data_IF_156298080576
#
_entry.id   IF_156298080576
#
_cell.length_a   1.000
_cell.length_b   1.000
_cell.length_c   1.000
_cell.angle_alpha   90.00
_cell.angle_beta   90.00
_cell.angle_gamma   90.00
#
_symmetry.space_group_name_H-M   'P 1'
#
loop_
_entity.id
_entity.type
_entity.pdbx_description
1 polymer ?
#
# COMPACT_ATOMS: atom_id res chain seq x y z
N UNK A 1 2.13 -68.51 19.71
CA UNK A 1 1.00 -68.01 18.96
C UNK A 1 0.81 -66.47 20.00
N UNK A 2 0.10 -65.75 19.24
CA UNK A 2 0.33 -64.62 20.21
C UNK A 2 0.63 -63.81 21.04
N UNK A 3 1.42 -62.34 20.08
CA UNK A 3 1.40 -61.27 20.86
C UNK A 3 1.76 -60.34 19.79
N UNK A 4 1.35 -60.07 18.56
CA UNK A 4 1.82 -59.38 18.17
C UNK A 4 0.84 -57.52 16.91
N UNK A 5 0.11 -57.71 18.42
CA UNK A 5 -0.87 -56.36 17.54
C UNK A 5 -0.76 -55.20 18.43
N UNK A 6 -0.35 -54.84 18.92
CA UNK A 6 0.16 -53.62 20.01
C UNK A 6 0.78 -52.44 19.73
N UNK A 7 1.45 -52.53 18.36
CA UNK A 7 2.75 -51.79 18.23
C UNK A 7 2.20 -50.58 16.68
N UNK A 8 1.20 -51.28 16.31
CA UNK A 8 0.36 -50.30 15.12
C UNK A 8 -0.15 -49.50 15.21
N UNK A 9 -0.94 -48.80 16.60
CA UNK A 9 -2.38 -47.81 16.53
C UNK A 9 -1.28 -46.80 17.25
N UNK A 10 -0.42 -46.55 17.24
CA UNK A 10 0.80 -45.30 18.30
C UNK A 10 1.31 -44.47 17.22
N UNK A 11 1.52 -44.67 15.90
CA UNK A 11 1.35 -43.60 14.84
C UNK A 11 0.76 -42.94 14.36
N UNK A 12 -0.84 -42.68 14.12
CA UNK A 12 -1.29 -41.68 14.03
C UNK A 12 -1.98 -40.68 14.49
N UNK A 13 -1.41 -40.67 15.83
CA UNK A 13 -1.69 -39.40 16.83
C UNK A 13 -1.19 -38.19 16.59
N UNK A 14 -0.40 -38.20 15.71
CA UNK A 14 1.21 -36.84 15.33
C UNK A 14 0.28 -36.32 14.12
N UNK A 15 -0.70 -35.85 13.69
CA UNK A 15 -0.95 -34.88 12.69
C UNK A 15 -1.35 -33.35 12.87
N UNK A 16 -0.28 -33.08 12.97
CA UNK A 16 -0.21 -31.62 13.75
C UNK A 16 -0.60 -30.49 12.35
N UNK A 17 -1.86 -30.03 13.82
CA UNK A 17 -3.01 -29.24 12.87
C UNK A 17 -1.75 -28.02 12.25
N UNK A 18 -1.49 -28.10 10.83
CA UNK A 18 -1.29 -27.39 9.98
C UNK A 18 -2.42 -25.47 10.17
N UNK A 19 -1.95 -24.88 11.08
CA UNK A 19 -3.02 -23.95 10.94
C UNK A 19 -3.15 -23.23 10.10
N UNK A 20 -3.89 -23.08 9.30
CA UNK A 20 -3.44 -21.76 8.01
C UNK A 20 -3.80 -20.32 8.50
N UNK A 21 -2.80 -19.76 9.30
CA UNK A 21 -2.81 -18.81 9.14
C UNK A 21 -2.79 -17.82 8.23
N UNK A 22 -4.38 -17.50 8.15
CA UNK A 22 -4.83 -16.42 7.21
C UNK A 22 -4.20 -15.04 7.44
N UNK A 23 -2.94 -14.25 6.83
CA UNK A 23 -2.75 -13.06 7.23
C UNK A 23 -3.68 -11.92 7.19
N UNK A 24 -4.10 -11.74 8.20
CA UNK A 24 -4.87 -10.02 8.83
C UNK A 24 -4.92 -9.31 7.67
N UNK A 25 -5.70 -9.45 6.84
CA UNK A 25 -5.77 -7.96 5.80
C UNK A 25 -5.92 -7.23 6.49
N UNK A 26 -4.94 -6.16 7.61
CA UNK A 26 -4.60 -4.87 7.76
C UNK A 26 -5.48 -4.10 7.05
N UNK A 27 -6.60 -3.81 6.64
CA UNK A 27 -6.78 -2.21 5.56
C UNK A 27 -5.68 -1.26 6.09
N UNK A 28 -4.88 -0.78 4.90
CA UNK A 28 -3.69 0.09 4.74
C UNK A 28 -4.75 1.78 5.33
N UNK A 29 -4.20 2.06 6.77
CA UNK A 29 -4.59 3.79 7.05
C UNK A 29 -3.87 4.16 6.66
N UNK A 30 -4.19 5.36 5.73
CA UNK A 30 -3.60 6.38 5.57
C UNK A 30 -4.13 8.11 5.87
N UNK A 31 -3.28 8.59 6.57
CA UNK A 31 -3.44 10.03 7.33
C UNK A 31 -2.38 11.27 6.15
N UNK A 32 -3.11 11.95 5.94
CA UNK A 32 -2.37 12.89 4.74
C UNK A 32 -0.87 12.73 3.84
N UNK A 33 -1.68 11.48 3.66
CA UNK A 33 0.06 10.78 3.10
C UNK A 33 1.24 9.66 3.48
N UNK A 34 0.74 9.75 5.03
CA UNK A 34 1.01 9.16 6.02
C UNK A 34 0.67 7.82 6.52
N UNK A 35 1.65 6.50 6.44
CA UNK A 35 0.96 5.38 7.29
C UNK A 35 1.50 4.76 8.83
N UNK A 36 1.43 4.96 9.78
CA UNK A 36 1.65 3.88 10.41
C UNK A 36 2.63 2.62 9.87
N UNK A 37 3.40 2.25 10.34
CA UNK A 37 4.54 1.33 10.05
C UNK A 37 5.73 0.93 11.12
N UNK A 38 5.49 -0.17 11.96
CA UNK A 38 6.02 -0.44 12.91
C UNK A 38 6.27 0.21 13.93
N UNK A 39 5.13 1.42 14.74
CA UNK A 39 5.19 2.57 15.31
C UNK A 39 5.75 3.84 14.85
N UNK A 40 6.35 4.04 13.65
CA UNK A 40 6.70 4.97 13.13
C UNK A 40 5.57 5.60 12.11
N UNK A 41 5.50 7.00 11.99
CA UNK A 41 4.79 7.50 10.58
C UNK A 41 5.72 7.51 9.52
N UNK A 42 5.10 6.74 8.44
CA UNK A 42 6.30 6.94 6.95
C UNK A 42 5.21 7.30 6.47
N UNK A 43 6.02 8.30 5.37
CA UNK A 43 5.03 8.71 4.04
C UNK A 43 5.51 7.54 2.66
N UNK A 44 4.49 6.87 2.48
CA UNK A 44 4.63 5.75 1.53
C UNK A 44 3.91 5.96 0.07
N UNK A 45 4.35 5.44 -0.07
CA UNK A 45 3.67 6.02 -1.97
C UNK A 45 2.24 5.51 -1.68
N UNK A 46 1.53 4.44 -1.38
CA UNK A 46 0.18 4.19 -1.56
C UNK A 46 -0.42 5.31 -0.99
N UNK A 47 -0.25 5.77 0.44
CA UNK A 47 -0.61 6.87 1.27
C UNK A 47 -0.54 7.95 0.46
N UNK A 48 0.65 8.64 -0.01
CA UNK A 48 1.08 9.74 -0.89
C UNK A 48 -0.20 10.23 -2.27
N UNK A 49 -0.14 8.96 -2.39
CA UNK A 49 -1.04 9.01 -4.15
C UNK A 49 -2.36 9.01 -3.61
N UNK A 50 -2.54 8.71 -2.61
CA UNK A 50 -4.48 8.62 -2.10
C UNK A 50 -4.10 10.57 -1.57
N UNK A 51 -3.39 11.11 -1.18
CA UNK A 51 -2.89 12.31 -0.68
C UNK A 51 -3.46 13.18 -1.63
N UNK A 52 -2.57 13.02 -2.75
CA UNK A 52 -2.48 13.55 -4.08
C UNK A 52 -3.79 13.59 -4.28
N UNK A 53 -4.67 12.49 -4.75
CA UNK A 53 -6.08 12.50 -5.32
C UNK A 53 -7.08 12.95 -4.27
N UNK A 54 -6.56 13.10 -2.97
CA UNK A 54 -8.04 13.77 -2.19
C UNK A 54 -7.30 15.48 -2.14
N UNK A 55 -6.03 15.85 -2.61
CA UNK A 55 -6.12 17.65 -2.58
C UNK A 55 -6.42 17.99 -4.10
N UNK A 56 -6.33 16.99 -5.09
CA UNK A 56 -6.87 17.21 -6.44
C UNK A 56 -8.58 17.13 -6.60
N UNK A 57 -9.22 16.50 -5.71
CA UNK A 57 -10.54 16.35 -5.85
C UNK A 57 -10.85 17.45 -5.29
N UNK A 58 -10.25 18.30 -4.40
CA UNK A 58 -10.65 19.86 -3.93
C UNK A 58 -10.28 20.58 -4.34
N UNK A 59 -9.49 20.40 -5.74
CA UNK A 59 -9.40 21.46 -6.69
C UNK A 59 -9.98 21.09 -8.02
N UNK A 60 -11.58 20.51 -8.40
CA UNK A 60 -12.45 19.92 -8.62
C UNK A 60 -12.13 18.68 -9.87
N UNK A 61 -10.90 18.01 -9.55
CA UNK A 61 -10.65 16.94 -10.46
C UNK A 61 -11.52 15.73 -10.14
N UNK A 62 -11.68 14.81 -11.25
CA UNK A 62 -12.14 13.50 -10.96
C UNK A 62 -11.10 12.58 -10.55
N UNK A 63 -10.60 12.74 -9.60
CA UNK A 63 -9.18 11.94 -9.27
C UNK A 63 -9.41 10.68 -8.10
N UNK A 64 -9.92 9.64 -8.59
CA UNK A 64 -10.75 8.40 -7.59
C UNK A 64 -8.88 7.95 -7.64
N UNK A 65 -8.24 7.25 -6.12
CA UNK A 65 -7.26 7.10 -5.70
C UNK A 65 -6.56 6.08 -6.35
N UNK A 66 -7.36 4.81 -6.76
CA UNK A 66 -6.90 3.85 -7.59
C UNK A 66 -6.09 4.23 -9.16
N UNK A 67 -7.09 5.70 -10.11
CA UNK A 67 -6.50 6.01 -11.20
C UNK A 67 -5.31 6.88 -10.80
N UNK A 68 -4.73 7.20 -9.75
CA UNK A 68 -3.65 8.48 -9.53
C UNK A 68 -2.49 7.54 -9.22
N UNK A 69 -2.48 6.34 -8.59
CA UNK A 69 -1.39 5.22 -8.34
C UNK A 69 -1.47 4.39 -9.21
N UNK A 70 -2.54 3.89 -10.07
CA UNK A 70 -2.02 2.88 -10.97
C UNK A 70 -1.80 3.65 -12.13
N UNK A 71 -2.13 4.76 -12.77
CA UNK A 71 -1.72 5.80 -13.63
C UNK A 71 -0.80 6.83 -13.56
N UNK A 72 0.32 6.77 -14.06
CA UNK A 72 1.47 7.72 -13.41
C UNK A 72 1.41 8.79 -14.61
N UNK A 73 0.48 8.79 -15.89
CA UNK A 73 0.76 9.62 -16.47
C UNK A 73 -0.64 10.59 -16.01
N UNK A 74 -1.92 9.79 -15.31
CA UNK A 74 -2.77 10.70 -14.69
C UNK A 74 -2.45 11.60 -13.48
N UNK A 75 -1.36 10.88 -13.13
CA UNK A 75 -0.57 11.18 -11.38
C UNK A 75 -0.06 12.73 -12.11
N UNK A 76 0.87 12.88 -13.29
CA UNK A 76 1.71 14.20 -13.74
C UNK A 76 0.76 15.03 -14.78
N UNK A 77 -0.41 14.35 -15.34
CA UNK A 77 -1.51 15.45 -15.84
C UNK A 77 -2.16 16.46 -14.89
N UNK A 78 -2.46 15.77 -13.58
CA UNK A 78 -2.82 16.33 -11.95
C UNK A 78 -1.70 17.25 -11.25
N UNK A 79 -0.46 16.71 -11.38
CA UNK A 79 0.37 17.32 -10.83
C UNK A 79 0.93 18.17 -11.49
N UNK A 80 0.64 18.95 -13.01
CA UNK A 80 1.01 20.23 -13.72
C UNK A 80 0.28 21.62 -13.66
N UNK A 81 -0.94 20.73 -12.73
CA UNK A 81 -1.96 21.59 -12.40
C UNK A 81 -2.01 22.23 -10.86
N UNK A 82 -1.74 21.11 -10.35
CA UNK A 82 -1.62 21.41 -8.55
C UNK A 82 -0.49 20.91 -7.72
N UNK A 83 1.12 20.89 -8.60
CA UNK A 83 2.11 20.36 -7.72
C UNK A 83 2.44 21.94 -7.38
N UNK A 84 2.47 23.00 -7.27
CA UNK A 84 2.97 24.05 -6.40
C UNK A 84 2.11 24.21 -5.31
N UNK A 85 1.04 23.47 -5.19
CA UNK A 85 0.93 23.07 -3.65
C UNK A 85 0.94 22.12 -2.55
N UNK A 86 1.84 23.15 -1.56
CA UNK A 86 2.42 22.35 -0.65
C UNK A 86 2.54 20.96 0.18
N UNK A 87 1.32 20.73 0.18
CA UNK A 87 0.59 18.86 -0.04
C UNK A 87 1.33 17.77 -0.66
N UNK A 88 1.15 18.43 -1.71
CA UNK A 88 1.31 17.60 -2.56
C UNK A 88 2.79 18.06 -3.61
N UNK A 89 3.75 18.79 -3.18
CA UNK A 89 4.44 18.98 -3.87
C UNK A 89 5.82 18.03 -3.96
N UNK A 90 6.38 17.66 -2.70
CA UNK A 90 6.72 16.52 -3.01
C UNK A 90 6.65 14.95 -3.57
N UNK A 91 5.44 14.75 -3.53
CA UNK A 91 4.54 13.31 -4.41
C UNK A 91 4.69 14.20 -5.99
N UNK A 92 4.80 15.39 -6.31
CA UNK A 92 4.68 15.58 -7.55
C UNK A 92 5.65 15.87 -8.05
N UNK A 93 6.89 16.18 -7.27
CA UNK A 93 8.29 16.14 -8.25
C UNK A 93 9.13 14.78 -8.77
N UNK A 94 8.19 13.71 -8.57
CA UNK A 94 8.50 12.28 -8.48
C UNK A 94 8.05 11.95 -10.14
N UNK A 95 6.92 13.21 -10.56
CA UNK A 95 6.32 12.75 -12.15
C UNK A 95 6.58 13.97 -13.13
N UNK A 96 7.14 15.27 -12.14
CA UNK A 96 7.25 16.83 -12.68
C UNK A 96 8.58 16.87 -11.59
N UNK A 97 9.85 16.97 -11.87
CA UNK A 97 10.87 17.63 -11.21
C UNK A 97 11.38 18.79 -11.51
N UNK A 98 10.44 19.67 -10.84
CA UNK A 98 11.24 21.07 -10.47
C UNK A 98 12.76 21.21 -10.92
N UNK A 99 13.32 20.98 -12.18
CA UNK A 99 14.59 21.48 -12.38
C UNK A 99 14.72 20.46 -14.06
N UNK A 100 13.96 20.17 -14.62
CA UNK A 100 14.15 20.45 -16.42
C UNK A 100 14.42 21.69 -16.52
N UNK A 101 15.59 22.54 -16.15
CA UNK A 101 16.09 23.62 -17.05
C UNK A 101 16.59 22.60 -17.97
N UNK A 102 16.74 23.04 -19.64
CA UNK A 102 16.93 22.30 -20.81
C UNK A 102 18.75 22.93 -20.61
N UNK A 103 19.22 21.64 -20.13
CA UNK A 103 20.84 22.22 -20.42
C UNK A 103 20.72 21.24 -22.27
#
# INVERSE_FOLDING_TARGET
MAKQHTVLLALLAAGGAVTIVKPAEAKIRCNEGFQLVDGAMLSTPYCRDNYVAAVARKYGFDAPDAKVRNNPNFKREICRWIGHDIRVKDACEEVEPSGRSRF
#
